data_IF_548125985149
#
_entry.id   IF_548125985149
#
_cell.length_a   1.000
_cell.length_b   1.000
_cell.length_c   1.000
_cell.angle_alpha   90.00
_cell.angle_beta   90.00
_cell.angle_gamma   90.00
#
_symmetry.space_group_name_H-M   'P 1'
#
loop_
_entity.id
_entity.type
_entity.pdbx_description
1 polymer ?
#
# COMPACT_ATOMS: atom_id res chain seq x y z
N UNK A 1 4.50 20.79 -5.26
CA UNK A 1 3.31 21.18 -4.45
C UNK A 1 2.60 20.15 -3.84
N UNK A 2 1.64 20.75 -2.70
CA UNK A 2 0.93 19.23 -2.25
C UNK A 2 -0.28 19.56 -2.83
N UNK A 3 -0.55 18.71 -3.66
CA UNK A 3 -1.87 18.52 -4.97
C UNK A 3 -3.30 18.63 -3.76
N UNK A 4 -2.93 17.60 -2.67
CA UNK A 4 -3.78 17.21 -1.85
C UNK A 4 -4.70 18.53 -0.76
N UNK A 5 -3.60 19.74 -0.89
CA UNK A 5 -4.05 20.65 0.31
C UNK A 5 -4.60 21.73 -0.88
N UNK A 6 -6.01 22.39 -0.66
CA UNK A 6 -6.81 22.75 -1.08
C UNK A 6 -6.66 23.98 -0.71
N UNK A 7 -5.70 24.30 0.14
CA UNK A 7 -5.91 26.02 0.67
C UNK A 7 -4.65 26.47 -0.19
N UNK A 8 -3.72 25.64 -0.66
CA UNK A 8 -2.96 26.31 -1.65
C UNK A 8 -3.26 26.18 -3.21
N UNK A 9 -3.95 25.65 -3.52
CA UNK A 9 -4.57 25.92 -5.07
C UNK A 9 -5.11 26.92 -5.61
N UNK A 10 -5.52 28.34 -4.43
CA UNK A 10 -6.13 29.67 -4.89
C UNK A 10 -4.44 30.42 -5.21
N UNK A 11 -3.28 30.10 -4.75
CA UNK A 11 -2.54 30.71 -4.67
C UNK A 11 -1.46 29.95 -5.72
N UNK A 12 -1.77 29.12 -6.35
CA UNK A 12 -1.02 28.74 -7.55
C UNK A 12 -1.85 29.33 -8.80
N UNK A 13 -2.60 29.66 -8.74
CA UNK A 13 -3.19 30.40 -10.27
C UNK A 13 -2.17 31.47 -10.82
N UNK A 14 -1.34 32.54 -9.94
CA UNK A 14 -0.33 33.43 -10.28
C UNK A 14 0.73 32.18 -10.80
N UNK A 15 1.24 31.37 -9.63
CA UNK A 15 2.25 30.41 -9.79
C UNK A 15 2.62 29.70 -10.90
N UNK A 16 1.21 29.00 -11.77
CA UNK A 16 1.20 28.67 -12.61
C UNK A 16 1.57 28.88 -13.98
N UNK A 17 1.35 30.12 -14.06
CA UNK A 17 2.02 30.67 -15.46
C UNK A 17 3.44 30.79 -15.47
N UNK A 18 4.21 30.90 -14.45
CA UNK A 18 5.63 30.62 -14.44
C UNK A 18 6.52 29.86 -14.12
N UNK A 19 5.77 28.66 -13.64
CA UNK A 19 7.12 27.21 -13.77
C UNK A 19 6.56 26.21 -14.50
N UNK A 20 7.01 25.93 -14.71
CA UNK A 20 6.96 24.02 -15.77
C UNK A 20 6.27 23.40 -14.48
N UNK A 21 5.38 22.35 -14.77
CA UNK A 21 4.40 21.47 -13.90
C UNK A 21 4.97 19.94 -13.98
N UNK A 22 5.59 19.28 -13.16
CA UNK A 22 5.85 18.05 -13.53
C UNK A 22 5.49 17.97 -12.05
N UNK A 23 4.26 16.36 -12.42
CA UNK A 23 3.74 15.57 -11.52
C UNK A 23 4.67 14.63 -11.24
N UNK A 24 4.23 14.06 -9.47
CA UNK A 24 4.78 13.04 -8.88
C UNK A 24 3.57 12.72 -8.60
N UNK A 25 3.40 11.36 -9.27
CA UNK A 25 2.26 10.50 -8.21
C UNK A 25 3.03 9.46 -7.65
N UNK A 26 2.18 8.68 -7.24
CA UNK A 26 2.34 7.31 -6.75
C UNK A 26 3.67 6.22 -7.25
N UNK A 27 4.25 5.98 -7.01
CA UNK A 27 5.37 5.20 -7.82
C UNK A 27 5.18 3.78 -7.75
N UNK A 28 4.40 2.74 -7.64
CA UNK A 28 4.14 1.52 -7.87
C UNK A 28 5.46 0.63 -8.09
N UNK A 29 6.08 1.49 -8.34
CA UNK A 29 7.55 0.19 -9.02
C UNK A 29 8.51 0.15 -8.03
N UNK A 30 8.22 1.14 -7.32
CA UNK A 30 9.14 0.91 -5.82
C UNK A 30 8.90 -0.32 -4.71
N UNK A 31 7.75 -1.20 -5.04
CA UNK A 31 7.48 -2.17 -4.18
C UNK A 31 7.23 -3.47 -5.64
N UNK A 32 7.54 -3.50 -6.74
CA UNK A 32 7.64 -4.67 -7.48
C UNK A 32 8.16 -5.93 -6.42
N UNK A 33 7.77 -6.88 -7.26
CA UNK A 33 7.60 -7.93 -6.91
C UNK A 33 7.68 -8.32 -4.88
N UNK A 34 7.74 -7.19 -4.10
CA UNK A 34 7.66 -7.23 -2.85
C UNK A 34 6.25 -7.49 -2.22
N UNK A 35 5.98 -8.62 -1.42
CA UNK A 35 5.46 -9.83 -0.86
C UNK A 35 5.64 -9.47 0.82
N UNK A 36 4.25 -8.79 1.70
CA UNK A 36 4.60 -8.65 3.09
C UNK A 36 3.53 -9.97 3.59
N UNK A 37 4.08 -10.50 4.15
CA UNK A 37 3.50 -11.30 4.93
C UNK A 37 1.85 -12.06 3.80
N UNK A 38 2.41 -12.22 2.65
CA UNK A 38 1.60 -12.74 1.85
C UNK A 38 0.68 -11.61 1.03
N UNK A 39 0.94 -10.56 1.32
CA UNK A 39 0.33 -9.08 0.80
C UNK A 39 1.55 -8.52 -0.35
N UNK A 40 0.79 -8.73 -1.73
CA UNK A 40 1.95 -7.91 -2.64
C UNK A 40 1.36 -6.37 -2.66
N UNK A 41 2.18 -5.54 -2.08
CA UNK A 41 2.29 -4.37 -2.08
C UNK A 41 1.88 -3.83 -2.86
N UNK A 42 2.60 -3.82 -3.81
CA UNK A 42 2.20 -2.83 -5.31
C UNK A 42 0.61 -3.18 -5.28
N UNK A 43 0.36 -4.05 -5.24
CA UNK A 43 -1.04 -4.38 -6.21
C UNK A 43 -2.28 -4.05 -4.91
N UNK A 44 -2.13 -4.42 -3.95
CA UNK A 44 -2.60 -3.69 -2.46
C UNK A 44 -2.83 -2.20 -2.64
N UNK A 45 -1.58 -1.19 -2.75
CA UNK A 45 -1.58 -0.14 -2.71
C UNK A 45 -2.54 0.97 -3.99
N UNK A 46 -2.33 -0.07 -5.38
CA UNK A 46 -2.92 0.40 -6.39
C UNK A 46 -4.65 0.36 -6.42
N UNK A 47 -5.09 -0.87 -5.37
CA UNK A 47 -6.32 -0.87 -5.28
C UNK A 47 -6.67 -0.24 -4.61
N UNK A 48 -6.24 0.28 -3.28
CA UNK A 48 -6.36 0.99 -2.80
C UNK A 48 -6.78 2.52 -2.93
N UNK A 49 -5.61 3.17 -3.87
CA UNK A 49 -5.94 4.28 -4.34
C UNK A 49 -6.86 4.53 -5.39
N UNK A 50 -7.30 3.10 -6.13
CA UNK A 50 -8.18 3.40 -7.31
C UNK A 50 -9.65 3.25 -6.64
N UNK A 51 -10.07 2.35 -5.26
CA UNK A 51 -11.26 2.84 -4.45
C UNK A 51 -11.44 3.77 -3.76
N UNK A 52 -10.42 4.73 -3.53
CA UNK A 52 -10.14 5.98 -3.02
C UNK A 52 -10.54 7.30 -4.40
N UNK A 53 -10.15 6.92 -5.34
CA UNK A 53 -10.42 7.25 -6.46
C UNK A 53 -11.92 7.26 -7.25
N UNK A 54 -12.30 5.93 -6.78
CA UNK A 54 -13.19 5.98 -7.22
C UNK A 54 -14.83 6.25 -6.19
N UNK A 55 -14.52 6.36 -4.56
CA UNK A 55 -15.31 6.84 -3.78
C UNK A 55 -15.45 8.31 -3.89
N UNK A 56 -14.74 8.75 -3.78
CA UNK A 56 -14.67 10.73 -3.86
C UNK A 56 -14.89 11.28 -4.73
N UNK A 57 -14.12 10.90 -5.77
CA UNK A 57 -14.71 11.14 -7.05
C UNK A 57 -13.66 12.10 -8.01
N UNK A 58 -14.31 12.96 -8.38
CA UNK A 58 -12.87 14.05 -9.58
C UNK A 58 -11.93 14.42 -8.94
N UNK A 59 -11.36 14.99 -7.88
CA UNK A 59 -10.26 15.21 -7.43
C UNK A 59 -9.78 14.65 -6.75
N UNK A 60 -10.36 13.20 -6.22
CA UNK A 60 -9.49 12.14 -5.62
C UNK A 60 -8.31 11.84 -6.39
N UNK A 61 -8.10 12.26 -7.43
CA UNK A 61 -6.33 11.47 -8.40
C UNK A 61 -4.93 12.31 -7.26
N UNK A 62 -5.77 13.58 -6.79
CA UNK A 62 -4.73 14.31 -5.91
C UNK A 62 -4.84 13.85 -4.20
N UNK A 63 -5.50 12.69 -4.27
CA UNK A 63 -5.62 12.16 -2.71
C UNK A 63 -4.98 10.50 -2.85
N UNK A 64 -4.47 10.44 -3.93
CA UNK A 64 -3.96 9.22 -3.77
C UNK A 64 -2.54 8.73 -2.64
N UNK A 65 -2.74 7.86 -2.14
CA UNK A 65 -1.66 7.40 -0.87
C UNK A 65 -0.12 7.50 -1.69
N UNK A 66 0.81 8.09 -1.01
CA UNK A 66 2.39 7.67 -1.55
C UNK A 66 2.73 7.02 -1.00
N UNK A 67 3.84 6.32 -1.80
CA UNK A 67 5.04 5.50 -1.50
C UNK A 67 5.90 5.44 -0.08
N UNK A 68 5.83 6.92 0.30
CA UNK A 68 6.73 7.54 1.36
C UNK A 68 6.29 7.00 2.66
N UNK A 69 4.57 6.75 2.78
CA UNK A 69 4.52 5.68 4.07
C UNK A 69 4.86 4.82 4.13
N UNK A 70 5.46 3.62 2.87
CA UNK A 70 5.80 2.00 2.82
C UNK A 70 7.58 1.91 2.66
N UNK A 71 7.92 3.54 2.62
CA UNK A 71 9.81 3.30 2.42
C UNK A 71 10.23 3.36 3.67
N UNK A 72 11.29 3.05 3.70
CA UNK A 72 12.29 3.52 5.06
C UNK A 72 13.54 3.39 3.72
N UNK A 73 14.73 4.68 4.08
CA UNK A 73 15.84 4.71 3.61
C UNK A 73 16.23 3.88 2.02
N UNK A 74 14.74 4.12 1.15
CA UNK A 74 14.47 3.92 0.10
C UNK A 74 14.20 2.32 0.24
N UNK A 75 13.94 1.39 1.06
CA UNK A 75 13.33 0.26 0.76
C UNK A 75 11.82 0.00 1.23
N UNK A 76 11.10 -1.17 0.78
CA UNK A 76 9.73 -1.16 1.14
C UNK A 76 9.97 -1.65 2.61
N UNK A 77 9.03 -1.69 3.56
CA UNK A 77 8.97 -1.94 5.22
C UNK A 77 8.61 -2.89 5.34
N UNK A 78 9.04 -3.97 6.14
CA UNK A 78 9.16 -5.55 6.21
C UNK A 78 9.08 -5.99 7.88
N UNK A 79 8.58 -4.74 8.63
CA UNK A 79 8.24 -4.64 10.10
C UNK A 79 7.20 -5.09 10.56
N UNK A 80 6.33 -6.10 11.06
CA UNK A 80 4.90 -5.98 11.00
C UNK A 80 4.18 -5.01 12.15
N UNK A 81 5.15 -4.40 13.28
CA UNK A 81 4.43 -3.41 14.30
C UNK A 81 4.83 -1.98 13.49
N UNK A 82 5.62 -1.72 12.67
CA UNK A 82 5.10 -0.30 11.59
C UNK A 82 4.28 -0.86 11.09
N UNK A 83 4.18 -1.75 10.08
CA UNK A 83 3.31 -1.67 9.08
C UNK A 83 1.94 -1.38 9.85
N UNK A 84 1.54 -1.74 11.18
CA UNK A 84 -0.21 -1.79 11.87
C UNK A 84 0.09 0.11 12.13
N UNK A 85 1.40 0.13 12.58
CA UNK A 85 1.55 1.69 12.71
C UNK A 85 0.85 2.26 11.47
N UNK A 86 1.73 1.97 10.86
CA UNK A 86 1.21 3.29 9.42
C UNK A 86 -0.08 2.75 8.90
N UNK A 87 -0.88 1.88 8.96
CA UNK A 87 -2.55 1.27 8.50
C UNK A 87 -3.18 2.56 9.26
N UNK A 88 -2.50 2.18 11.10
CA UNK A 88 -3.63 2.82 12.03
C UNK A 88 -3.30 4.45 12.26
N UNK A 89 -2.21 5.04 12.21
CA UNK A 89 -1.99 6.52 12.41
C UNK A 89 -1.60 7.34 11.70
N UNK A 90 -1.80 6.67 10.16
CA UNK A 90 -1.61 7.36 9.06
C UNK A 90 -2.80 7.26 7.86
N UNK A 91 -2.75 6.16 7.60
CA UNK A 91 -3.82 5.62 6.39
C UNK A 91 -5.26 6.09 6.66
N UNK A 92 -5.81 4.95 8.14
CA UNK A 92 -6.89 5.48 8.46
C UNK A 92 -7.51 6.78 8.66
N UNK A 93 -6.58 7.54 9.40
CA UNK A 93 -6.90 8.82 9.86
C UNK A 93 -7.20 9.99 8.31
N UNK A 94 -6.28 9.43 7.38
CA UNK A 94 -6.00 9.88 6.09
C UNK A 94 -7.75 10.06 5.29
N UNK A 95 -7.87 8.67 5.19
CA UNK A 95 -9.60 8.27 4.54
C UNK A 95 -10.11 8.58 5.25
N UNK A 96 -10.49 8.87 6.58
CA UNK A 96 -11.58 9.73 7.58
C UNK A 96 -11.44 10.93 6.49
N UNK A 97 -10.80 11.47 7.17
CA UNK A 97 -10.47 12.98 6.71
C UNK A 97 -11.24 13.47 5.23
N UNK A 98 -10.41 12.34 4.24
CA UNK A 98 -11.30 12.41 2.80
C UNK A 98 -12.34 12.20 3.04
N UNK A 99 -12.70 10.99 3.61
CA UNK A 99 -14.52 10.81 3.49
C UNK A 99 -15.44 11.61 4.68
N UNK A 100 -15.02 12.53 5.23
CA UNK A 100 -15.53 13.79 6.10
C UNK A 100 -16.23 12.84 7.44
N UNK A 101 -15.35 11.59 7.77
CA UNK A 101 -16.20 10.47 8.66
C UNK A 101 -17.34 10.11 8.21
N UNK A 102 -17.45 10.09 6.93
CA UNK A 102 -18.96 8.71 6.16
C UNK A 102 -18.06 7.67 6.57
N UNK A 103 -18.60 6.80 7.30
CA UNK A 103 -18.55 5.37 7.57
C UNK A 103 -18.57 4.18 6.33
N UNK A 104 -19.43 4.92 5.59
CA UNK A 104 -19.91 3.79 3.93
C UNK A 104 -19.11 4.38 3.33
N UNK A 105 -18.72 5.41 3.17
CA UNK A 105 -17.85 5.64 2.25
C UNK A 105 -16.36 5.21 2.77
N UNK A 106 -16.05 4.84 4.05
CA UNK A 106 -14.42 4.71 4.52
C UNK A 106 -14.53 2.86 4.44
N UNK A 107 -16.05 2.42 4.51
CA UNK A 107 -15.96 0.87 4.44
C UNK A 107 -15.77 0.72 2.99
N UNK A 108 -15.99 1.52 2.05
CA UNK A 108 -15.97 1.12 0.27
C UNK A 108 -14.63 1.14 0.34
N UNK A 109 -13.69 1.72 0.83
CA UNK A 109 -12.11 2.26 0.84
C UNK A 109 -11.19 1.30 1.70
N UNK A 110 -11.67 0.68 2.41
CA UNK A 110 -10.94 0.23 3.19
C UNK A 110 -11.44 -0.91 3.44
N UNK A 111 -12.62 -1.41 3.44
CA UNK A 111 -13.33 -2.63 3.54
C UNK A 111 -13.86 -2.65 5.12
N UNK A 112 -15.30 -3.55 5.09
CA UNK A 112 -16.00 -4.29 6.13
C UNK A 112 -15.09 -4.96 7.01
N UNK A 113 -13.81 -5.08 6.82
CA UNK A 113 -12.83 -6.35 7.63
C UNK A 113 -12.46 -4.98 8.83
N UNK A 114 -12.14 -3.69 8.39
CA UNK A 114 -11.64 -2.60 9.26
C UNK A 114 -12.94 -2.07 9.67
N UNK A 115 -13.82 -1.33 9.14
CA UNK A 115 -14.89 -0.65 9.47
C UNK A 115 -15.94 -1.18 10.12
N UNK A 116 -16.85 -0.98 11.12
CA UNK A 116 -17.87 -1.49 11.26
C UNK A 116 -19.12 -0.20 11.02
N UNK A 117 -19.59 -0.39 10.14
CA UNK A 117 -20.22 0.55 9.38
C UNK A 117 -21.32 0.84 10.77
N UNK A 118 -21.63 0.09 10.67
CA UNK A 118 -23.19 -0.20 12.02
C UNK A 118 -22.90 0.78 13.55
N UNK A 119 -21.83 0.61 14.05
CA UNK A 119 -21.25 1.78 15.27
C UNK A 119 -20.88 2.55 14.72
N UNK A 120 -20.06 3.32 13.52
CA UNK A 120 -18.97 4.07 12.95
C UNK A 120 -18.09 4.14 13.87
N UNK A 121 -17.22 2.88 14.18
CA UNK A 121 -16.14 2.66 14.43
C UNK A 121 -15.33 1.67 13.55
N UNK A 122 -13.71 1.81 13.92
CA UNK A 122 -12.60 1.33 12.92
C UNK A 122 -12.46 0.31 14.18
N UNK A 123 -12.23 -1.29 13.79
CA UNK A 123 -12.06 -2.19 14.52
C UNK A 123 -10.56 -2.62 15.03
N UNK A 124 -10.06 -1.12 15.79
CA UNK A 124 -8.40 -0.97 16.22
C UNK A 124 -7.98 -2.20 17.21
N UNK A 125 -8.73 -3.11 17.50
CA UNK A 125 -8.48 -4.98 17.99
C UNK A 125 -7.56 -5.38 16.84
N UNK A 126 -7.45 -5.53 15.82
CA UNK A 126 -6.74 -5.85 14.58
C UNK A 126 -5.23 -5.31 14.46
N UNK A 127 -5.20 -4.27 15.53
CA UNK A 127 -4.10 -4.23 15.70
C UNK A 127 -3.05 -4.27 17.43
N UNK A 128 -3.93 -4.89 18.03
CA UNK A 128 -3.35 -5.32 19.45
C UNK A 128 -2.72 -6.45 19.43
N UNK A 129 -3.05 -7.30 17.94
CA UNK A 129 -2.68 -8.72 18.63
C UNK A 129 -1.04 -8.37 17.52
N UNK A 130 -0.48 -9.59 18.39
CA UNK A 130 1.06 -9.84 17.76
C UNK A 130 1.04 -10.77 15.95
N UNK A 131 -0.27 -11.14 15.61
CA UNK A 131 -0.80 -12.25 14.45
C UNK A 131 -1.05 -10.35 13.64
N UNK A 132 -0.14 -10.43 12.46
CA UNK A 132 -1.18 -9.61 11.98
C UNK A 132 -1.55 -10.32 10.51
N UNK A 133 -1.83 -11.73 10.32
CA UNK A 133 -2.82 -12.53 9.67
C UNK A 133 -3.95 -11.91 9.75
N UNK A 134 -4.57 -11.57 10.74
CA UNK A 134 -6.29 -11.10 10.26
C UNK A 134 -5.99 -9.92 9.94
N UNK A 135 -5.17 -8.58 10.47
CA UNK A 135 -5.40 -7.48 9.88
C UNK A 135 -4.93 -7.74 8.06
N UNK A 136 -3.85 -8.55 7.89
CA UNK A 136 -3.96 -8.88 6.15
C UNK A 136 -5.19 -8.94 5.68
N UNK A 137 -5.74 -10.26 6.10
CA UNK A 137 -7.26 -10.84 5.66
C UNK A 137 -8.49 -9.55 5.69
N UNK A 138 -7.94 -8.55 6.71
CA UNK A 138 -9.27 -7.54 6.64
C UNK A 138 -8.71 -6.78 5.37
N UNK A 139 -7.51 -6.34 4.96
CA UNK A 139 -6.98 -5.58 4.05
C UNK A 139 -7.82 -5.87 2.71
N UNK A 140 -7.68 -7.04 2.61
CA UNK A 140 -7.63 -7.91 1.31
C UNK A 140 -8.90 -8.21 1.07
N UNK A 141 -10.20 -8.10 2.43
CA UNK A 141 -11.32 -8.52 2.53
C UNK A 141 -12.23 -7.99 0.69
N UNK A 142 -11.52 -6.79 0.82
CA UNK A 142 -12.72 -5.99 -0.87
C UNK A 142 -11.72 -6.60 -2.29
N UNK A 143 -10.75 -7.05 -2.06
CA UNK A 143 -10.23 -7.99 -3.04
C UNK A 143 -9.84 -8.90 -2.59
N UNK A 144 -10.25 -9.86 -2.85
CA UNK A 144 -9.74 -11.45 -2.01
C UNK A 144 -8.47 -12.13 -3.22
N UNK A 145 -8.84 -11.62 -4.85
CA UNK A 145 -7.75 -12.16 -5.87
C UNK A 145 -6.55 -11.34 -6.03
N UNK A 146 -6.15 -10.44 -4.83
CA UNK A 146 -4.91 -9.97 -5.18
C UNK A 146 -3.99 -11.19 -4.14
N UNK A 147 -4.46 -11.64 -2.85
CA UNK A 147 -3.96 -13.05 -2.62
C UNK A 147 -3.01 -14.10 -2.96
N UNK A 148 -4.10 -14.51 -4.22
CA UNK A 148 -3.66 -15.56 -4.79
C UNK A 148 -2.46 -14.96 -6.11
N UNK A 149 -2.79 -14.14 -6.25
CA UNK A 149 -1.81 -13.55 -7.22
C UNK A 149 -0.05 -13.08 -6.12
N UNK A 150 -0.15 -13.09 -5.06
CA UNK A 150 0.95 -13.41 -4.05
C UNK A 150 1.77 -14.46 -3.83
N UNK A 151 0.97 -15.36 -3.37
CA UNK A 151 1.08 -16.87 -3.81
C UNK A 151 2.32 -17.08 -4.83
N UNK A 152 1.88 -16.72 -5.74
CA UNK A 152 2.44 -17.04 -7.40
C UNK A 152 4.01 -16.44 -7.10
N UNK A 153 4.09 -14.84 -6.52
CA UNK A 153 5.14 -14.22 -6.87
C UNK A 153 6.36 -15.03 -5.52
N UNK A 154 5.03 -15.68 -4.53
CA UNK A 154 6.49 -16.61 -3.62
C UNK A 154 6.73 -17.73 -4.17
N UNK A 155 6.14 -18.21 -4.98
CA UNK A 155 6.36 -19.53 -5.37
C UNK A 155 7.50 -19.25 -6.45
N UNK A 156 7.43 -18.10 -7.11
CA UNK A 156 8.50 -17.48 -8.51
C UNK A 156 9.56 -17.11 -7.68
N UNK A 157 10.25 -16.55 -6.89
CA UNK A 157 11.12 -16.24 -5.55
C UNK A 157 11.42 -17.42 -4.96
N UNK A 158 10.84 -18.29 -4.76
CA UNK A 158 11.60 -19.88 -4.35
C UNK A 158 12.11 -20.55 -5.69
N UNK A 159 11.38 -20.43 -6.61
CA UNK A 159 12.63 -21.37 -7.81
C UNK A 159 13.51 -20.03 -7.94
N UNK A 160 13.65 -18.99 -8.33
CA UNK A 160 14.46 -18.58 -8.57
C UNK A 160 15.80 -18.67 -7.54
N UNK A 161 15.82 -18.60 -6.34
CA UNK A 161 16.43 -18.91 -5.33
C UNK A 161 16.98 -20.31 -5.55
N UNK A 162 16.35 -21.32 -5.97
CA UNK A 162 16.75 -23.03 -5.70
C UNK A 162 17.98 -22.88 -6.86
N UNK A 163 17.28 -22.50 -8.40
CA UNK A 163 18.15 -22.31 -9.42
C UNK A 163 19.37 -21.51 -9.10
N UNK A 164 19.47 -20.73 -7.97
CA UNK A 164 21.00 -20.07 -7.95
C UNK A 164 21.88 -20.79 -7.16
N UNK A 165 21.14 -21.63 -6.37
CA UNK A 165 21.87 -22.74 -5.89
C UNK A 165 22.19 -23.77 -6.24
N UNK A 166 21.45 -24.16 -7.20
CA UNK A 166 22.09 -25.32 -8.14
C UNK A 166 22.92 -24.66 -9.01
N UNK A 167 23.35 -24.14 -9.09
CA UNK A 167 24.53 -23.22 -10.28
C UNK A 167 25.41 -23.02 -9.45
N UNK A 168 25.57 -22.55 -7.91
CA UNK A 168 26.55 -22.53 -7.43
C UNK A 168 26.97 -24.22 -6.35
N UNK A 169 26.73 -25.19 -6.47
CA UNK A 169 26.70 -26.56 -6.35
C UNK A 169 27.47 -26.91 -7.64
N UNK A 170 27.29 -26.98 -8.96
CA UNK A 170 27.80 -27.53 -9.92
C UNK A 170 29.14 -27.17 -10.47
N UNK A 171 29.11 -25.41 -10.01
CA UNK A 171 30.88 -24.85 -10.33
C UNK A 171 32.15 -25.23 -9.51
N UNK A 172 32.12 -26.22 -8.64
CA UNK A 172 32.74 -26.34 -7.44
C UNK A 172 33.79 -26.87 -7.69
N UNK A 173 33.75 -27.74 -8.95
CA UNK A 173 34.90 -28.80 -8.89
C UNK A 173 35.76 -28.97 -10.06
N UNK A 174 36.41 -28.13 -10.13
CA UNK A 174 37.83 -28.47 -11.29
C UNK A 174 38.60 -27.28 -10.35
N UNK A 175 39.83 -27.30 -9.11
CA UNK A 175 41.39 -27.24 -9.40
C UNK A 175 42.36 -27.79 -8.86
N UNK A 176 42.78 -29.32 -9.45
CA UNK A 176 43.64 -29.78 -8.85
C UNK A 176 44.29 -30.01 -9.66
N UNK A 177 45.53 -29.34 -9.78
CA UNK A 177 47.54 -29.74 -10.74
C UNK A 177 48.05 -28.71 -10.88
#
# INVERSE_FOLDING_TARGET
>A
MNTADRSIALLDVVLRRRFGFIELMMNYALFDKTVFEGLPLDKCLKELNARTCECIGTDARNLQIGHSYFLEKDKPIMGNEKFKRIIREDIIPLIEEYCYGDYALISKILGEGIVDVKNQTIRFELFNTSDIADLITALLSPCPTIRELGKVAEDDEIEEENEIEKVNESGGGDKTS
#
